data_IF_746775000067
#
_entry.id   IF_746775000067
#
_cell.length_a   1.000
_cell.length_b   1.000
_cell.length_c   1.000
_cell.angle_alpha   90.00
_cell.angle_beta   90.00
_cell.angle_gamma   90.00
#
_symmetry.space_group_name_H-M   'P 1'
#
loop_
_entity.id
_entity.type
_entity.pdbx_description
1 polymer ?
#
# COMPACT_ATOMS: atom_id res chain seq x y z
N UNK A 1 17.03 15.70 -6.01
CA UNK A 1 17.17 14.13 -5.13
C UNK A 1 16.36 13.05 -6.44
N UNK A 2 16.79 11.73 -6.21
CA UNK A 2 16.64 10.79 -6.85
C UNK A 2 15.21 10.49 -6.39
N UNK A 3 13.86 10.80 -6.66
CA UNK A 3 12.68 9.81 -5.67
C UNK A 3 12.46 8.62 -5.83
N UNK A 4 13.51 7.86 -6.50
CA UNK A 4 13.64 5.89 -6.96
C UNK A 4 14.83 5.41 -6.19
N UNK A 5 15.52 6.12 -5.23
CA UNK A 5 16.44 5.64 -4.34
C UNK A 5 15.85 5.08 -3.20
N UNK A 6 15.85 3.52 -2.99
CA UNK A 6 15.38 3.05 -2.11
C UNK A 6 16.77 2.50 -0.91
N UNK A 7 16.54 3.37 0.23
CA UNK A 7 17.48 3.57 0.86
C UNK A 7 17.48 2.37 1.89
N UNK A 8 16.82 1.51 1.82
CA UNK A 8 16.81 0.00 2.71
C UNK A 8 17.63 -0.81 2.60
N UNK A 9 18.29 -1.28 3.81
CA UNK A 9 18.73 -2.27 3.82
C UNK A 9 17.68 -3.48 3.20
N UNK A 10 18.04 -4.33 1.73
CA UNK A 10 17.15 -5.41 1.41
C UNK A 10 17.38 -6.86 2.62
N UNK A 11 16.35 -7.24 2.45
CA UNK A 11 15.93 -8.45 3.72
C UNK A 11 15.77 -9.59 2.36
N UNK A 12 16.54 -10.53 2.85
CA UNK A 12 15.97 -11.71 1.67
C UNK A 12 15.44 -12.80 2.68
N UNK A 13 14.35 -12.80 1.98
CA UNK A 13 13.01 -13.34 2.99
C UNK A 13 12.02 -13.25 1.66
N UNK A 14 10.30 -14.23 2.13
CA UNK A 14 9.34 -13.76 1.20
C UNK A 14 9.36 -12.68 1.06
N UNK A 15 8.83 -12.12 -0.40
CA UNK A 15 8.42 -10.59 -1.02
C UNK A 15 7.05 -10.59 -0.38
N UNK A 16 6.80 -10.02 0.14
CA UNK A 16 5.16 -9.23 0.41
C UNK A 16 4.62 -8.45 0.27
N UNK A 17 3.23 -8.51 -0.62
CA UNK A 17 2.86 -7.14 -1.23
C UNK A 17 1.85 -6.90 0.65
N UNK A 18 1.39 -5.56 0.52
CA UNK A 18 0.54 -5.27 1.57
C UNK A 18 -0.34 -3.99 1.37
N UNK A 19 -1.07 -4.12 1.02
CA UNK A 19 -2.28 -2.72 1.02
C UNK A 19 -3.60 -3.09 2.01
N UNK A 20 -4.00 -1.29 2.57
CA UNK A 20 -5.17 -1.33 3.18
C UNK A 20 -6.08 -0.86 2.38
N UNK A 21 -7.41 -1.06 1.82
CA UNK A 21 -8.41 -0.77 2.03
C UNK A 21 -9.54 0.41 2.56
N UNK A 22 -9.75 1.60 2.22
CA UNK A 22 -10.24 2.56 3.10
C UNK A 22 -11.33 3.25 2.19
N UNK A 23 -12.59 3.27 2.64
CA UNK A 23 -13.91 3.68 2.62
C UNK A 23 -13.32 5.80 2.82
N UNK A 24 -14.21 6.49 1.59
CA UNK A 24 -13.54 7.92 2.07
C UNK A 24 -15.19 7.85 2.71
N UNK A 25 -15.55 8.30 3.61
CA UNK A 25 -16.84 9.20 4.63
C UNK A 25 -16.90 10.72 3.86
N UNK A 26 -17.95 11.29 2.35
CA UNK A 26 -18.15 12.16 2.09
C UNK A 26 -18.36 13.81 3.27
N UNK A 27 -19.66 12.67 3.81
CA UNK A 27 -19.94 13.74 4.86
C UNK A 27 -19.00 13.96 5.66
N UNK A 28 -18.34 14.06 6.24
CA UNK A 28 -17.28 14.74 7.19
C UNK A 28 -15.55 14.89 6.76
N UNK A 29 -15.47 14.50 5.22
CA UNK A 29 -14.06 13.90 4.42
C UNK A 29 -12.78 13.13 5.15
N UNK A 30 -13.60 11.70 5.79
CA UNK A 30 -12.43 11.34 6.49
C UNK A 30 -12.89 9.83 6.45
N UNK A 31 -11.51 8.92 6.12
CA UNK A 31 -11.08 7.99 5.46
C UNK A 31 -11.46 6.58 6.71
N UNK A 32 -11.93 5.49 6.17
CA UNK A 32 -12.18 4.62 7.55
C UNK A 32 -11.49 3.26 6.98
N UNK A 33 -10.64 2.61 7.33
CA UNK A 33 -10.34 1.33 7.28
C UNK A 33 -11.13 0.22 7.42
N UNK A 34 -11.37 -0.22 5.93
CA UNK A 34 -12.10 -1.74 5.41
C UNK A 34 -11.30 -2.92 5.87
N UNK A 35 -9.97 -2.83 5.42
CA UNK A 35 -9.57 -4.13 5.34
C UNK A 35 -7.90 -3.77 5.30
N UNK A 36 -6.82 -4.46 5.95
CA UNK A 36 -5.57 -5.16 5.74
C UNK A 36 -5.07 -6.03 4.92
N UNK A 37 -4.72 -6.47 4.07
CA UNK A 37 -4.58 -7.69 3.18
C UNK A 37 -2.95 -7.70 3.22
N UNK A 38 -2.38 -8.58 3.52
CA UNK A 38 -0.88 -8.86 3.18
C UNK A 38 -0.87 -10.43 1.98
N UNK A 39 -0.20 -10.50 1.15
CA UNK A 39 0.19 -11.60 0.60
C UNK A 39 1.20 -11.66 0.27
N UNK A 40 1.68 -13.31 0.10
CA UNK A 40 3.68 -13.22 -0.34
C UNK A 40 3.25 -13.50 -1.98
N UNK A 41 3.65 -13.05 -2.50
CA UNK A 41 4.23 -13.40 -3.86
C UNK A 41 5.73 -13.75 -4.27
N UNK A 42 5.89 -14.23 -5.25
CA UNK A 42 6.91 -15.02 -6.10
C UNK A 42 7.46 -13.88 -6.59
N UNK A 43 7.07 -12.97 -7.76
CA UNK A 43 7.24 -11.95 -8.43
C UNK A 43 7.05 -10.70 -7.52
N UNK A 44 7.63 -8.92 -7.57
CA UNK A 44 7.14 -7.94 -7.35
C UNK A 44 7.06 -7.61 -8.18
N UNK A 45 6.00 -7.08 -9.26
CA UNK A 45 6.10 -6.64 -10.80
C UNK A 45 4.28 -6.22 -10.88
N UNK A 46 4.33 -5.34 -11.52
CA UNK A 46 2.57 -4.94 -12.02
C UNK A 46 1.98 -6.25 -12.71
N UNK A 47 2.47 -7.27 -13.62
CA UNK A 47 2.29 -7.95 -13.69
C UNK A 47 1.29 -9.13 -12.41
N UNK A 48 2.21 -8.85 -11.47
CA UNK A 48 1.54 -9.65 -10.23
C UNK A 48 0.56 -9.22 -9.02
N UNK A 49 0.90 -7.53 -9.07
CA UNK A 49 -0.18 -6.53 -8.34
C UNK A 49 -0.97 -6.19 -9.02
N UNK A 50 -1.63 -5.94 -10.56
CA UNK A 50 -2.59 -5.53 -10.98
C UNK A 50 -4.00 -7.05 -11.06
N UNK A 51 -3.66 -8.27 -11.61
CA UNK A 51 -4.55 -8.68 -11.11
C UNK A 51 -4.86 -9.45 -9.56
N UNK A 52 -4.06 -8.99 -8.94
CA UNK A 52 -4.52 -9.17 -7.18
C UNK A 52 -5.23 -8.09 -7.22
N UNK A 53 -4.72 -6.64 -7.26
CA UNK A 53 -5.66 -5.44 -6.99
C UNK A 53 -7.12 -5.65 -7.50
N UNK A 54 -7.12 -6.06 -8.46
CA UNK A 54 -8.19 -5.90 -9.49
C UNK A 54 -9.38 -7.14 -8.73
N UNK A 55 -9.49 -8.11 -8.00
CA UNK A 55 -9.71 -9.68 -7.74
C UNK A 55 -10.07 -9.25 -6.03
N UNK A 56 -9.55 -8.36 -5.31
CA UNK A 56 -9.37 -8.34 -3.78
C UNK A 56 -9.29 -6.94 -3.72
N UNK A 57 -9.97 -6.03 -4.60
CA UNK A 57 -10.19 -4.52 -4.01
C UNK A 57 -11.53 -4.09 -4.58
N UNK A 58 -12.91 -3.90 -3.52
CA UNK A 58 -14.10 -3.49 -4.41
C UNK A 58 -14.03 -2.23 -4.84
N UNK A 59 -14.62 -2.30 -5.65
CA UNK A 59 -14.95 -0.62 -6.77
C UNK A 59 -15.53 0.19 -6.01
N UNK A 60 -15.19 1.42 -5.86
CA UNK A 60 -14.92 3.15 -5.17
C UNK A 60 -14.63 3.02 -3.44
N UNK A 61 -13.27 2.38 -3.94
CA UNK A 61 -12.54 1.94 -2.39
C UNK A 61 -11.10 2.58 -2.80
N UNK A 62 -10.47 3.27 -2.04
CA UNK A 62 -9.60 4.34 -2.39
C UNK A 62 -7.86 2.65 -1.51
N UNK A 63 -7.04 2.79 -2.22
CA UNK A 63 -5.60 2.00 -1.48
C UNK A 63 -4.79 2.66 -1.38
N UNK A 64 -4.69 2.42 0.01
CA UNK A 64 -2.67 3.11 0.64
C UNK A 64 -2.16 1.87 0.66
N UNK A 65 -1.10 1.85 -0.01
CA UNK A 65 0.08 0.79 -0.15
C UNK A 65 1.55 1.79 0.25
N UNK A 66 2.00 1.12 0.09
CA UNK A 66 3.78 1.47 -0.05
C UNK A 66 3.84 2.38 -0.92
N UNK A 67 5.24 3.07 -0.97
CA UNK A 67 5.40 4.10 -2.65
C UNK A 67 5.96 3.46 -3.41
N UNK A 68 6.08 2.03 -3.76
CA UNK A 68 6.61 1.43 -4.37
C UNK A 68 6.08 1.59 -5.79
N UNK A 69 7.06 1.76 -6.55
CA UNK A 69 6.62 2.32 -8.24
C UNK A 69 5.52 1.82 -8.68
N UNK A 70 5.77 0.30 -8.97
CA UNK A 70 4.32 -0.72 -9.83
C UNK A 70 3.30 -0.33 -9.14
N UNK A 71 2.83 0.27 -7.72
CA UNK A 71 1.60 0.50 -7.56
C UNK A 71 1.00 1.82 -8.37
N UNK A 72 2.04 2.56 -8.30
CA UNK A 72 1.26 3.87 -9.53
C UNK A 72 0.58 3.77 -10.55
N UNK A 73 1.02 2.33 -11.13
CA UNK A 73 0.29 1.47 -12.25
C UNK A 73 -1.52 0.98 -12.11
N UNK A 74 -1.76 0.79 -10.53
CA UNK A 74 -3.30 0.63 -10.43
C UNK A 74 -4.08 1.79 -10.62
N UNK A 75 -3.82 3.37 -10.44
CA UNK A 75 -4.81 4.10 -10.74
C UNK A 75 -5.15 4.21 -12.33
N UNK A 76 -3.94 3.76 -13.63
CA UNK A 76 -4.10 3.85 -14.63
C UNK A 76 -4.54 2.74 -15.21
N UNK A 77 -4.17 1.62 -14.77
CA UNK A 77 -4.65 0.08 -15.21
C UNK A 77 -6.24 -0.46 -14.30
N UNK A 78 -6.67 0.36 -13.52
CA UNK A 78 -7.92 -0.49 -12.73
C UNK A 78 -9.12 0.61 -12.51
N UNK A 79 -9.80 0.97 -13.77
CA UNK A 79 -10.35 2.36 -14.09
C UNK A 79 -11.23 2.37 -12.29
N UNK A 80 -11.59 3.36 -12.02
CA UNK A 80 -12.61 3.96 -10.77
C UNK A 80 -11.75 3.31 -9.15
N UNK A 81 -10.42 2.97 -9.36
CA UNK A 81 -9.85 2.31 -8.40
C UNK A 81 -8.26 3.70 -8.01
N UNK A 82 -8.20 4.16 -6.99
CA UNK A 82 -7.06 5.18 -6.89
C UNK A 82 -5.97 4.84 -5.83
N UNK A 83 -4.86 4.69 -6.31
CA UNK A 83 -3.93 4.61 -5.27
C UNK A 83 -3.47 6.31 -4.44
N UNK A 84 -3.46 6.51 -3.49
CA UNK A 84 -3.00 7.53 -2.63
C UNK A 84 -1.82 7.19 -1.92
N UNK A 85 -0.47 7.88 -2.06
CA UNK A 85 0.46 7.92 -1.22
C UNK A 85 0.79 9.38 -0.39
N UNK A 86 1.22 8.92 0.44
CA UNK A 86 1.71 10.05 1.11
C UNK A 86 3.22 10.13 1.66
N UNK A 87 4.09 11.20 0.86
CA UNK A 87 4.99 11.83 0.54
C UNK A 87 6.05 11.74 2.41
N UNK A 88 6.53 10.52 2.61
CA UNK A 88 6.72 10.99 4.18
C UNK A 88 8.49 11.20 4.16
N UNK A 89 8.64 12.29 2.83
CA UNK A 89 9.64 13.25 3.24
C UNK A 89 8.95 14.58 3.78
N UNK A 90 7.65 14.87 3.69
CA UNK A 90 7.35 16.20 4.02
C UNK A 90 6.16 16.05 5.16
N UNK A 91 5.40 15.44 5.12
CA UNK A 91 4.50 14.51 6.24
C UNK A 91 4.14 13.36 6.30
N UNK A 92 3.37 12.73 7.31
CA UNK A 92 3.15 11.61 8.40
C UNK A 92 1.40 11.30 7.69
N UNK A 93 1.48 11.94 8.16
CA UNK A 93 -1.20 12.20 7.46
C UNK A 93 -0.66 13.54 6.36
N UNK A 94 -1.20 13.01 4.92
CA UNK A 94 -1.53 13.70 3.67
C UNK A 94 -2.66 15.12 4.08
N UNK A 95 -2.79 16.14 3.53
CA UNK A 95 -3.67 17.25 4.13
C UNK A 95 -4.99 16.16 4.08
N UNK A 96 -5.02 15.32 2.97
CA UNK A 96 -6.81 14.69 2.94
C UNK A 96 -6.98 13.63 3.87
N UNK A 97 -5.73 13.34 5.32
CA UNK A 97 -6.09 12.72 5.84
C UNK A 97 -5.63 10.83 5.35
N UNK A 98 -4.81 11.14 4.51
CA UNK A 98 -4.53 9.50 3.97
C UNK A 98 -2.95 9.49 5.13
N UNK A 99 -2.85 8.34 5.39
CA UNK A 99 -1.47 7.57 6.33
C UNK A 99 -1.62 6.42 5.98
N UNK A 100 -0.22 5.84 5.90
CA UNK A 100 0.22 3.84 5.45
C UNK A 100 0.57 3.68 6.99
N UNK A 101 -0.12 4.32 8.14
CA UNK A 101 0.51 3.80 9.52
C UNK A 101 0.15 2.24 10.05
N UNK A 102 -1.55 2.40 9.28
CA UNK A 102 -2.00 0.87 9.65
C UNK A 102 -0.95 -0.15 9.11
N UNK A 103 -1.11 0.02 7.74
CA UNK A 103 -0.08 -0.90 7.07
C UNK A 103 1.16 -1.12 7.52
N UNK A 104 1.90 0.08 7.90
CA UNK A 104 3.44 -0.17 8.36
C UNK A 104 3.58 -1.03 9.75
N UNK A 105 2.56 -0.95 10.52
CA UNK A 105 2.24 -1.56 12.07
C UNK A 105 1.76 -2.90 11.50
N UNK A 106 1.22 -3.19 10.51
CA UNK A 106 0.95 -4.88 10.97
C UNK A 106 2.12 -5.51 9.58
N UNK A 107 3.12 -4.71 8.93
CA UNK A 107 4.28 -4.76 8.63
C UNK A 107 5.13 -5.17 9.37
N UNK A 108 5.16 -4.57 10.28
CA UNK A 108 6.52 -4.82 11.68
C UNK A 108 6.18 -5.75 12.49
N UNK A 109 4.41 -5.93 12.86
CA UNK A 109 4.04 -7.30 13.51
C UNK A 109 4.98 -8.76 12.39
N UNK A 110 4.18 -8.65 11.33
CA UNK A 110 4.68 -9.89 10.39
C UNK A 110 5.94 -10.22 10.32
N UNK A 111 6.72 -8.87 10.09
CA UNK A 111 8.71 -8.77 10.33
C UNK A 111 8.89 -9.53 11.43
N UNK A 112 8.78 -9.60 12.28
CA UNK A 112 8.86 -10.34 13.45
C UNK A 112 8.21 -11.75 14.08
N UNK A 113 7.35 -11.96 12.86
CA UNK A 113 7.23 -13.41 13.00
C UNK A 113 8.06 -14.15 12.00
N UNK A 114 8.00 -13.44 10.83
CA UNK A 114 8.79 -13.95 9.77
C UNK A 114 10.45 -14.18 9.85
N UNK A 115 10.63 -12.97 10.40
CA UNK A 115 12.35 -13.07 11.13
C UNK A 115 12.29 -13.58 12.51
N UNK A 116 12.96 -14.72 12.46
CA UNK A 116 12.72 -14.98 13.86
C UNK A 116 13.92 -14.46 14.11
N UNK A 117 13.90 -13.11 14.92
CA UNK A 117 14.87 -12.06 15.65
C UNK A 117 15.01 -12.41 16.83
#
# INVERSE_FOLDING_TARGET
MNPLRNIGKRIEGPRILGMTEYHLNTYNNTYQTKSVTLFKVERRDSSTLIPFVRENVEKGYNIWSDQWGEYSRVTTEIPGLYHETVNHSFEFVATNGAHTQTIKRVWEKLKLKLMKI
#
